data_IF_440221543425
#
_entry.id   IF_440221543425
#
_cell.length_a   1.000
_cell.length_b   1.000
_cell.length_c   1.000
_cell.angle_alpha   90.00
_cell.angle_beta   90.00
_cell.angle_gamma   90.00
#
_symmetry.space_group_name_H-M   'P 1'
#
loop_
_entity.id
_entity.type
_entity.pdbx_description
1 polymer ?
#
# COMPACT_ATOMS: atom_id res chain seq x y z
N UNK A 1 19.20 -0.25 7.65
CA UNK A 1 17.41 -0.82 7.55
C UNK A 1 17.63 -2.37 7.77
N UNK A 2 16.88 -2.70 8.69
CA UNK A 2 17.01 -4.48 8.73
C UNK A 2 16.05 -5.41 8.22
N UNK A 3 16.06 -5.94 7.15
CA UNK A 3 14.86 -6.75 6.57
C UNK A 3 14.17 -7.40 7.60
N UNK A 4 12.89 -7.85 7.66
CA UNK A 4 11.77 -8.80 8.10
C UNK A 4 11.07 -9.47 7.42
N UNK A 5 11.35 -11.05 8.27
CA UNK A 5 10.22 -11.96 7.06
C UNK A 5 9.08 -11.73 8.37
N UNK A 6 7.69 -11.60 7.60
CA UNK A 6 6.29 -11.56 7.76
C UNK A 6 5.10 -12.90 7.45
N UNK A 7 4.31 -12.97 7.79
CA UNK A 7 3.42 -13.89 7.05
C UNK A 7 1.83 -13.16 7.36
N UNK A 8 1.81 -13.06 5.72
CA UNK A 8 0.13 -12.29 5.35
C UNK A 8 -1.20 -13.21 6.05
N UNK A 9 -2.43 -12.75 5.43
CA UNK A 9 -3.50 -13.09 6.18
C UNK A 9 -4.12 -14.41 5.12
N UNK A 10 -3.06 -14.47 3.59
CA UNK A 10 -2.77 -15.83 2.89
C UNK A 10 -2.22 -16.93 2.77
N UNK A 11 -0.90 -16.27 4.21
CA UNK A 11 -0.15 -17.04 4.53
C UNK A 11 1.04 -17.49 4.12
N UNK A 12 1.28 -16.33 3.49
CA UNK A 12 2.58 -15.93 2.56
C UNK A 12 3.53 -15.02 3.18
N UNK A 13 5.30 -15.82 3.02
CA UNK A 13 5.86 -15.18 3.67
C UNK A 13 6.47 -13.87 2.73
N UNK A 14 6.78 -12.37 3.22
CA UNK A 14 7.01 -11.76 2.86
C UNK A 14 8.12 -11.26 3.38
N UNK A 15 8.81 -10.23 2.93
CA UNK A 15 10.32 -9.63 3.48
C UNK A 15 10.36 -8.25 3.25
N UNK A 16 10.28 -7.32 4.40
CA UNK A 16 10.00 -6.48 4.33
C UNK A 16 11.16 -5.50 5.07
N UNK A 17 11.41 -4.21 4.73
CA UNK A 17 12.66 -3.32 4.84
C UNK A 17 11.43 -2.72 6.10
N UNK A 18 12.51 -3.15 7.42
CA UNK A 18 11.61 -2.64 8.69
C UNK A 18 12.34 -1.36 9.24
N UNK A 19 12.39 -0.55 9.92
CA UNK A 19 10.48 -0.20 9.42
C UNK A 19 10.41 0.19 7.64
N UNK A 20 9.11 0.08 7.41
CA UNK A 20 9.00 0.81 5.95
C UNK A 20 8.74 2.28 6.08
N UNK A 21 9.40 2.28 5.05
CA UNK A 21 8.99 3.91 4.76
C UNK A 21 8.17 4.60 3.43
N UNK A 22 8.16 3.77 2.80
CA UNK A 22 7.40 4.26 1.48
C UNK A 22 5.79 3.50 1.37
N UNK A 23 4.89 3.56 1.78
CA UNK A 23 4.12 2.82 1.82
C UNK A 23 2.98 3.07 1.11
N UNK A 24 1.97 2.00 0.22
CA UNK A 24 1.22 2.32 -0.79
C UNK A 24 -0.28 1.54 0.06
N UNK A 25 -1.22 2.15 0.27
CA UNK A 25 -2.59 1.94 0.74
C UNK A 25 -3.29 1.73 -0.76
N UNK A 26 -3.65 0.39 -0.79
CA UNK A 26 -4.99 0.34 -2.09
C UNK A 26 -6.20 -0.04 -1.63
N UNK A 27 -6.49 0.31 -0.35
CA UNK A 27 -7.91 0.31 0.26
C UNK A 27 -8.20 1.61 1.71
N UNK A 28 -8.99 1.62 1.15
CA UNK A 28 -9.55 3.35 1.96
C UNK A 28 -9.48 3.27 3.79
N UNK A 29 -10.33 1.81 4.02
CA UNK A 29 -10.06 1.90 5.57
C UNK A 29 -8.79 1.28 5.83
N UNK A 30 -7.79 0.48 5.21
CA UNK A 30 -6.53 0.24 5.44
C UNK A 30 -5.58 1.81 5.80
N UNK A 31 -5.94 2.75 4.70
CA UNK A 31 -5.82 3.93 4.72
C UNK A 31 -5.67 5.02 6.24
N UNK A 32 -7.00 4.86 6.24
CA UNK A 32 -7.50 5.28 7.53
C UNK A 32 -6.80 4.73 9.02
N UNK A 33 -6.51 3.41 8.78
CA UNK A 33 -6.07 2.75 10.14
C UNK A 33 -4.54 3.33 9.84
N UNK A 34 -3.99 3.66 8.96
CA UNK A 34 -2.44 4.31 8.76
C UNK A 34 -2.25 5.66 9.34
N UNK A 35 -3.13 6.32 9.00
CA UNK A 35 -3.16 7.09 9.72
C UNK A 35 -3.50 7.73 11.26
N UNK A 36 -4.54 6.74 11.25
CA UNK A 36 -4.48 6.87 13.01
C UNK A 36 -3.02 5.99 13.76
N UNK A 37 -2.75 5.25 13.33
CA UNK A 37 -1.30 5.16 13.44
C UNK A 37 -0.32 6.15 13.40
N UNK A 38 -0.59 6.95 12.98
CA UNK A 38 0.40 8.08 12.78
C UNK A 38 1.50 7.98 11.98
N UNK A 39 1.26 7.15 10.65
CA UNK A 39 2.17 6.84 9.98
C UNK A 39 2.45 8.05 8.55
N UNK A 40 1.81 9.10 8.84
CA UNK A 40 1.43 10.25 7.61
C UNK A 40 2.46 10.48 6.96
N UNK A 41 3.87 10.23 7.23
CA UNK A 41 5.01 10.56 6.21
C UNK A 41 5.29 9.53 5.36
N UNK A 42 5.07 7.88 6.11
CA UNK A 42 5.20 7.04 5.27
C UNK A 42 4.42 6.64 4.67
N UNK A 43 3.18 7.22 4.08
CA UNK A 43 2.41 6.77 3.58
C UNK A 43 2.53 7.92 1.92
N UNK A 44 2.85 7.38 0.81
CA UNK A 44 3.14 8.48 -0.54
C UNK A 44 2.18 7.53 -1.51
N UNK A 45 1.53 6.97 -1.58
CA UNK A 45 0.34 6.45 -2.42
C UNK A 45 -1.00 6.01 -1.49
N UNK A 46 -1.99 6.40 -2.34
CA UNK A 46 -3.06 5.53 -1.70
C UNK A 46 -4.39 6.07 -2.90
N UNK A 47 -5.45 5.45 -2.57
CA UNK A 47 -6.57 5.65 -3.71
C UNK A 47 -7.29 6.25 -3.69
N UNK A 48 -8.15 6.95 -5.27
CA UNK A 48 -8.69 7.77 -5.01
C UNK A 48 -10.08 8.06 -4.15
N UNK A 49 -10.63 6.64 -3.98
CA UNK A 49 -11.70 6.89 -2.62
C UNK A 49 -11.29 6.90 -1.30
N UNK A 50 -9.95 7.16 -1.08
CA UNK A 50 -9.73 7.59 -0.05
C UNK A 50 -10.05 9.45 0.17
N UNK A 51 -10.74 9.71 1.05
CA UNK A 51 -11.18 11.04 1.07
C UNK A 51 -11.14 11.83 2.31
N UNK A 52 -10.90 10.83 3.54
CA UNK A 52 -10.88 11.65 5.06
C UNK A 52 -9.82 10.49 5.38
N UNK A 53 -8.97 11.65 6.24
CA UNK A 53 -9.16 13.13 6.72
C UNK A 53 -8.48 14.01 5.75
N UNK A 54 -9.42 15.03 5.01
CA UNK A 54 -8.44 15.74 4.15
C UNK A 54 -7.15 16.35 4.06
N UNK A 55 -7.03 16.54 5.17
CA UNK A 55 -5.49 17.27 5.69
C UNK A 55 -4.42 16.68 5.43
N UNK A 56 -4.58 14.97 5.73
CA UNK A 56 -3.63 14.30 5.76
C UNK A 56 -2.97 13.57 4.49
N UNK A 57 -4.12 13.91 2.95
CA UNK A 57 -3.64 13.14 2.22
C UNK A 57 -2.78 14.00 1.40
N UNK A 58 -2.51 15.31 1.37
CA UNK A 58 -2.04 16.61 0.82
C UNK A 58 -0.53 15.98 -0.14
N UNK A 59 0.26 15.09 0.75
CA UNK A 59 1.27 14.24 0.07
C UNK A 59 1.17 13.37 -0.33
N UNK A 60 0.24 12.40 -0.23
CA UNK A 60 0.23 11.14 -0.94
C UNK A 60 -0.29 11.49 -2.43
N UNK A 61 0.81 10.47 -3.21
CA UNK A 61 -0.28 10.70 -4.67
C UNK A 61 -1.37 9.24 -4.91
N UNK A 62 -2.23 10.02 -5.69
CA UNK A 62 -3.34 8.88 -6.27
C UNK A 62 -3.02 7.77 -7.20
N UNK A 63 -3.36 7.02 -6.65
CA UNK A 63 -2.63 5.45 -7.40
C UNK A 63 -3.57 4.89 -8.17
N UNK A 64 -5.17 6.41 -8.49
CA UNK A 64 -5.73 5.52 -9.50
C UNK A 64 -7.27 5.07 -8.21
N UNK A 65 -7.90 4.00 -8.78
CA UNK A 65 -9.01 3.07 -7.99
C UNK A 65 -8.93 2.06 -7.44
N UNK A 66 -9.32 1.30 -6.33
CA UNK A 66 -9.60 -0.18 -5.94
C UNK A 66 -9.20 -1.43 -7.22
N UNK A 67 -10.15 -1.55 -7.99
CA UNK A 67 -9.99 -2.04 -8.87
C UNK A 67 -9.87 -1.70 -10.62
N UNK A 68 -8.64 -0.44 -10.54
CA UNK A 68 -8.15 -0.05 -11.45
C UNK A 68 -6.99 0.60 -11.34
N UNK A 69 -6.02 0.45 -10.32
CA UNK A 69 -4.61 0.70 -10.43
C UNK A 69 -3.91 1.88 -11.54
N UNK A 70 -3.36 2.88 -11.28
CA UNK A 70 -2.51 3.19 -11.89
C UNK A 70 -0.72 2.40 -11.57
N UNK A 71 -0.04 1.59 -12.17
CA UNK A 71 0.93 0.59 -12.10
C UNK A 71 2.14 1.57 -12.46
N UNK A 72 1.58 2.16 -13.35
CA UNK A 72 2.73 2.76 -13.85
C UNK A 72 3.62 3.62 -12.95
N UNK A 73 2.08 4.80 -11.70
CA UNK A 73 2.71 5.85 -10.94
C UNK A 73 2.92 4.91 -9.51
N UNK A 74 2.71 4.05 -9.47
CA UNK A 74 2.81 2.48 -8.15
C UNK A 74 4.15 2.75 -8.79
N UNK A 75 4.75 2.13 -9.29
CA UNK A 75 6.40 2.01 -9.85
C UNK A 75 7.54 3.20 -9.47
N UNK A 76 6.67 4.29 -10.14
CA UNK A 76 7.90 5.46 -10.33
C UNK A 76 7.49 6.25 -8.77
N UNK A 77 6.24 5.52 -7.70
CA UNK A 77 6.49 5.85 -6.53
C UNK A 77 8.04 4.94 -6.09
N UNK A 78 8.57 3.92 -5.84
CA UNK A 78 9.55 3.17 -5.41
C UNK A 78 8.60 2.78 -3.71
N UNK A 79 7.46 1.98 -3.88
CA UNK A 79 6.82 1.79 -2.46
C UNK A 79 7.85 0.78 -1.72
N UNK A 80 8.27 0.74 -0.26
CA UNK A 80 9.28 -0.55 0.04
C UNK A 80 7.90 -1.53 0.60
N UNK A 81 6.38 -0.55 0.62
CA UNK A 81 5.57 -1.80 1.48
C UNK A 81 4.09 -1.84 0.95
N UNK A 82 3.84 -1.77 0.05
CA UNK A 82 2.20 -2.37 -0.84
C UNK A 82 1.21 -2.85 0.37
N UNK A 83 0.19 -2.17 0.98
CA UNK A 83 -1.07 -3.03 1.77
C UNK A 83 -2.20 -3.06 0.81
N UNK A 84 -2.77 -4.28 0.51
CA UNK A 84 -4.23 -4.38 -0.18
C UNK A 84 -5.23 -5.57 0.83
N UNK A 85 -6.29 -6.02 0.49
CA UNK A 85 -6.82 -6.62 0.53
C UNK A 85 -7.56 -7.74 -0.55
N UNK A 86 -7.42 -8.35 -0.06
CA UNK A 86 -8.49 -9.83 -0.95
C UNK A 86 -9.49 -9.63 -2.11
N UNK A 87 -10.29 -9.15 -1.55
CA UNK A 87 -11.49 -8.72 -1.86
C UNK A 87 -11.97 -7.64 -2.46
N UNK A 88 -10.84 -6.70 -2.15
CA UNK A 88 -10.99 -5.33 -2.75
C UNK A 88 -10.63 -5.56 -4.32
N UNK A 89 -8.75 -5.73 -4.49
CA UNK A 89 -7.94 -5.73 -4.90
C UNK A 89 -8.12 -6.78 -5.95
N UNK A 90 -7.86 -6.10 -7.32
CA UNK A 90 -7.89 -7.39 -8.57
C UNK A 90 -6.41 -7.81 -8.76
N UNK A 91 -6.85 -9.73 -8.38
CA UNK A 91 -5.73 -10.84 -8.10
C UNK A 91 -4.67 -10.14 -8.81
N UNK A 92 -5.17 -9.87 -10.52
CA UNK A 92 -3.52 -9.53 -11.66
C UNK A 92 -2.83 -8.63 -11.28
N UNK A 93 -3.26 -7.33 -11.06
CA UNK A 93 -2.87 -6.01 -10.63
C UNK A 93 -2.00 -6.76 -9.13
N UNK A 94 -2.30 -7.51 -7.96
CA UNK A 94 -1.64 -7.29 -6.98
C UNK A 94 -0.30 -8.23 -7.05
N UNK A 95 -0.60 -9.27 -8.35
CA UNK A 95 0.30 -10.60 -8.49
C UNK A 95 1.04 -10.01 -9.59
N UNK A 96 0.92 -8.92 -10.45
CA UNK A 96 1.39 -7.94 -10.73
C UNK A 96 2.76 -7.20 -9.66
N UNK A 97 2.66 -6.33 -8.80
CA UNK A 97 2.65 -6.04 -8.04
C UNK A 97 3.62 -6.75 -7.00
N UNK A 98 3.65 -7.60 -6.74
CA UNK A 98 4.41 -8.69 -6.12
C UNK A 98 5.56 -8.89 -6.43
N UNK A 99 5.95 -8.68 -8.01
CA UNK A 99 7.10 -9.25 -9.05
C UNK A 99 7.69 -8.00 -8.75
N UNK A 100 7.64 -7.14 -7.84
CA UNK A 100 8.89 -6.17 -8.04
C UNK A 100 8.59 -5.16 -6.81
N UNK A 101 7.34 -5.57 -5.58
CA UNK A 101 7.70 -5.01 -4.19
C UNK A 101 7.27 -5.86 -2.99
N UNK A 102 7.18 -5.59 -2.47
CA UNK A 102 6.47 -6.60 -0.83
C UNK A 102 5.25 -5.78 -0.44
N UNK A 103 4.24 -7.06 -0.63
CA UNK A 103 2.89 -6.50 -0.65
C UNK A 103 2.34 -7.76 0.54
N UNK A 104 1.76 -6.75 1.29
CA UNK A 104 1.15 -7.32 2.73
C UNK A 104 -0.17 -7.42 1.75
N UNK A 105 -0.88 -9.17 1.86
CA UNK A 105 -2.70 -8.85 1.70
C UNK A 105 -3.44 -8.97 3.05
N UNK A 106 -4.52 -8.46 3.25
CA UNK A 106 -5.48 -9.33 4.47
C UNK A 106 -6.52 -9.98 3.50
#
# INVERSE_FOLDING_TARGET
MQTRVFTDQLRRNITINFPPKRIISLVPSQTELLFDLGLDEEIVGITKFCIHPKDKFKSSTKIGGTKKLNLKKIMELQPDLIIGNKEENQKEDIEYLMRHFPVWMS
#
